data_IF_505256450862
#
_entry.id   IF_505256450862
#
_cell.length_a   1.000
_cell.length_b   1.000
_cell.length_c   1.000
_cell.angle_alpha   90.00
_cell.angle_beta   90.00
_cell.angle_gamma   90.00
#
_symmetry.space_group_name_H-M   'P 1'
#
loop_
_entity.id
_entity.type
_entity.pdbx_description
1 polymer ?
#
# COMPACT_ATOMS: atom_id res chain seq x y z
N UNK A 1 -64.14 60.99 -45.50
CA UNK A 1 -64.03 59.30 -45.79
C UNK A 1 -63.81 58.85 -46.72
N UNK A 2 -62.82 57.48 -47.04
CA UNK A 2 -62.02 56.75 -45.65
C UNK A 2 -60.84 56.16 -45.77
N UNK A 3 -59.91 56.40 -45.35
CA UNK A 3 -58.46 55.88 -45.07
C UNK A 3 -58.25 54.11 -45.35
N UNK A 4 -57.50 53.52 -45.78
CA UNK A 4 -57.20 52.38 -45.17
C UNK A 4 -56.22 52.45 -44.18
N UNK A 5 -56.11 51.27 -43.36
CA UNK A 5 -55.37 50.70 -41.77
C UNK A 5 -53.70 50.91 -42.65
N UNK A 6 -53.44 51.51 -41.71
CA UNK A 6 -51.60 51.49 -41.74
C UNK A 6 -51.10 49.80 -40.83
N UNK A 7 -51.01 49.03 -41.49
CA UNK A 7 -50.57 47.47 -40.70
C UNK A 7 -48.91 48.01 -40.13
N UNK A 8 -49.16 47.82 -38.77
CA UNK A 8 -47.25 48.07 -38.09
C UNK A 8 -47.11 46.85 -37.92
N UNK A 9 -45.88 47.01 -38.74
CA UNK A 9 -45.04 45.90 -39.08
C UNK A 9 -44.26 46.19 -37.81
N UNK A 10 -44.47 45.04 -36.56
CA UNK A 10 -43.66 44.96 -35.69
C UNK A 10 -41.97 44.13 -35.93
N UNK A 11 -40.95 44.62 -36.13
CA UNK A 11 -39.93 44.05 -36.15
C UNK A 11 -39.30 43.53 -34.75
N UNK A 12 -39.66 42.02 -34.52
CA UNK A 12 -39.07 41.02 -34.06
C UNK A 12 -37.91 40.92 -33.76
N UNK A 13 -37.07 41.46 -32.96
CA UNK A 13 -35.63 41.57 -32.97
C UNK A 13 -35.47 40.28 -32.10
N UNK A 14 -34.61 39.07 -32.98
CA UNK A 14 -34.37 37.83 -32.00
C UNK A 14 -32.89 38.23 -31.48
N UNK A 15 -33.15 38.72 -30.24
CA UNK A 15 -32.00 38.33 -29.72
C UNK A 15 -30.96 36.65 -29.83
N UNK A 16 -30.32 36.32 -30.23
CA UNK A 16 -29.20 35.47 -30.31
C UNK A 16 -28.61 35.52 -29.05
N UNK A 17 -29.11 34.95 -28.25
CA UNK A 17 -28.35 34.68 -26.84
C UNK A 17 -26.54 34.45 -27.18
N UNK A 18 -25.52 34.72 -27.09
CA UNK A 18 -24.39 34.35 -26.97
C UNK A 18 -24.24 33.28 -25.97
N UNK A 19 -24.45 32.51 -26.20
CA UNK A 19 -23.77 31.24 -25.22
C UNK A 19 -22.29 31.30 -25.05
N UNK A 20 -22.18 31.82 -24.18
CA UNK A 20 -20.86 32.05 -22.97
C UNK A 20 -20.42 30.51 -22.97
N UNK A 21 -19.48 30.41 -23.66
CA UNK A 21 -19.01 29.20 -23.74
C UNK A 21 -17.91 28.97 -21.89
N UNK A 22 -18.31 28.29 -21.65
CA UNK A 22 -18.13 28.02 -20.10
C UNK A 22 -16.31 27.88 -20.66
N UNK A 23 -15.41 28.50 -19.99
CA UNK A 23 -14.22 28.17 -19.98
C UNK A 23 -14.49 26.41 -18.70
N UNK A 24 -13.63 25.54 -19.33
CA UNK A 24 -13.62 24.57 -18.29
C UNK A 24 -12.57 25.25 -17.46
N UNK A 25 -12.12 25.52 -16.58
CA UNK A 25 -11.19 25.97 -15.60
C UNK A 25 -10.16 24.30 -15.75
N UNK A 26 -9.32 24.21 -16.43
CA UNK A 26 -8.82 22.63 -16.75
C UNK A 26 -7.55 23.26 -15.21
N UNK A 27 -8.05 21.96 -14.24
CA UNK A 27 -7.74 22.09 -13.01
C UNK A 27 -6.05 22.10 -13.17
N UNK A 28 -5.19 22.89 -12.04
CA UNK A 28 -3.45 23.30 -11.83
C UNK A 28 -3.11 21.92 -12.72
N UNK A 29 -2.21 21.99 -13.36
CA UNK A 29 -1.21 20.70 -13.71
C UNK A 29 -0.60 19.98 -12.45
N UNK A 30 -1.32 18.96 -11.75
CA UNK A 30 -0.64 18.03 -10.93
C UNK A 30 0.64 17.35 -11.64
N UNK A 31 1.43 17.29 -11.12
CA UNK A 31 2.81 16.63 -11.54
C UNK A 31 2.78 15.31 -11.48
N UNK A 32 1.84 14.80 -12.59
CA UNK A 32 1.29 13.27 -12.77
C UNK A 32 2.59 12.57 -13.62
N UNK A 33 3.20 11.48 -12.05
CA UNK A 33 4.18 10.76 -12.33
C UNK A 33 3.91 10.07 -14.14
N UNK A 34 5.09 9.86 -15.07
CA UNK A 34 4.96 10.03 -16.46
C UNK A 34 5.03 8.33 -16.71
N UNK A 35 6.20 7.86 -15.81
CA UNK A 35 6.67 6.77 -15.41
C UNK A 35 7.35 5.95 -14.29
N UNK A 36 6.79 4.70 -13.46
CA UNK A 36 7.61 4.23 -12.43
C UNK A 36 9.28 4.03 -12.51
N UNK A 37 9.40 4.06 -13.86
CA UNK A 37 10.57 3.29 -13.93
C UNK A 37 11.34 1.99 -14.01
N UNK A 38 10.27 1.16 -13.45
CA UNK A 38 10.01 -0.41 -13.64
C UNK A 38 9.57 -0.80 -14.91
N UNK A 39 10.09 -2.06 -15.16
CA UNK A 39 9.65 -2.42 -16.54
C UNK A 39 8.24 -3.53 -15.87
N UNK A 40 6.84 -3.38 -16.78
CA UNK A 40 5.82 -4.54 -16.44
C UNK A 40 5.13 -3.50 -15.55
N UNK A 41 5.65 -2.17 -15.08
CA UNK A 41 4.60 -1.77 -13.84
C UNK A 41 3.77 -0.15 -14.47
N UNK A 42 2.43 -0.13 -14.80
CA UNK A 42 2.17 1.33 -15.43
C UNK A 42 1.55 1.82 -14.29
N UNK A 43 2.18 3.14 -14.76
CA UNK A 43 1.70 4.59 -13.40
C UNK A 43 0.34 4.01 -13.54
N UNK A 44 -0.54 4.26 -12.55
CA UNK A 44 -1.59 4.53 -11.67
C UNK A 44 -2.24 5.76 -11.32
N UNK A 45 -3.51 6.47 -12.12
CA UNK A 45 -3.62 7.78 -11.81
C UNK A 45 -4.18 8.25 -10.54
N UNK A 46 -5.01 7.23 -10.81
CA UNK A 46 -6.10 7.23 -9.58
C UNK A 46 -5.65 6.08 -7.84
N UNK A 47 -4.09 6.06 -7.78
CA UNK A 47 -3.38 4.90 -7.15
C UNK A 47 -3.96 5.45 -5.39
N UNK A 48 -4.49 6.32 -5.43
CA UNK A 48 -4.91 6.59 -3.49
C UNK A 48 -6.32 5.98 -3.48
N UNK A 49 -7.14 6.09 -4.62
CA UNK A 49 -8.69 5.55 -3.93
C UNK A 49 -8.36 4.12 -4.41
N UNK A 50 -7.86 3.06 -4.91
CA UNK A 50 -7.76 1.94 -5.23
C UNK A 50 -6.45 1.56 -4.37
N UNK A 51 -6.07 2.24 -3.60
CA UNK A 51 -5.07 1.63 -2.12
C UNK A 51 -6.36 1.41 -1.18
N UNK A 52 -6.84 2.76 -0.98
CA UNK A 52 -7.79 2.40 -0.28
C UNK A 52 -9.09 1.22 -0.22
N UNK A 53 -9.07 1.51 -1.45
CA UNK A 53 -10.23 0.34 -1.53
C UNK A 53 -9.74 -1.70 -1.41
N UNK A 54 -8.37 -0.90 -1.27
CA UNK A 54 -7.66 -2.64 -1.22
C UNK A 54 -7.56 -3.17 0.05
N UNK A 55 -7.09 -2.09 0.49
CA UNK A 55 -6.25 -2.04 2.36
C UNK A 55 -8.01 -2.29 3.33
N UNK A 56 -8.80 -1.56 2.72
CA UNK A 56 -10.42 -2.05 3.33
C UNK A 56 -10.91 -3.29 3.13
N UNK A 57 -10.32 -3.99 2.08
CA UNK A 57 -11.07 -5.70 1.49
C UNK A 57 -9.54 -6.23 2.14
N UNK A 58 -8.61 -5.55 2.42
CA UNK A 58 -7.86 -7.02 2.96
C UNK A 58 -7.95 -7.28 4.24
N UNK A 59 -8.58 -5.87 5.48
CA UNK A 59 -9.46 -6.00 6.58
C UNK A 59 -10.56 -6.54 6.80
N UNK A 60 -11.23 -6.97 5.64
CA UNK A 60 -12.76 -7.69 5.57
C UNK A 60 -12.48 -9.17 5.34
N UNK A 61 -11.43 -8.98 4.79
CA UNK A 61 -10.92 -10.97 4.54
C UNK A 61 -10.22 -11.13 5.48
N UNK A 62 -9.36 -11.05 6.03
CA UNK A 62 -8.76 -10.77 7.40
C UNK A 62 -9.07 -11.52 8.78
N UNK A 63 -10.61 -11.21 8.74
CA UNK A 63 -11.53 -11.88 9.73
C UNK A 63 -11.94 -13.05 9.35
N UNK A 64 -11.59 -13.83 8.68
CA UNK A 64 -11.95 -15.13 8.56
C UNK A 64 -11.01 -15.45 9.14
N UNK A 65 -9.65 -15.24 9.45
CA UNK A 65 -8.21 -15.78 9.87
C UNK A 65 -8.67 -15.67 11.66
N UNK A 66 -8.44 -16.70 12.10
CA UNK A 66 -8.36 -16.76 14.05
C UNK A 66 -7.87 -15.58 14.69
N UNK A 67 -8.49 -15.21 15.45
CA UNK A 67 -7.96 -13.78 16.33
C UNK A 67 -6.56 -14.47 16.47
N UNK A 68 -6.40 -15.88 17.27
CA UNK A 68 -4.89 -16.12 17.68
C UNK A 68 -3.85 -16.17 17.05
N UNK A 69 -3.72 -16.35 15.76
CA UNK A 69 -2.76 -16.33 14.75
C UNK A 69 -2.30 -14.81 14.51
N UNK A 70 -0.74 -15.09 14.95
CA UNK A 70 0.04 -13.76 14.75
C UNK A 70 -0.06 -13.54 13.49
N UNK A 71 0.45 -13.81 12.27
CA UNK A 71 0.14 -13.19 10.61
C UNK A 71 -1.39 -12.14 10.50
N UNK A 72 -2.39 -12.34 11.14
CA UNK A 72 -3.74 -11.37 11.25
C UNK A 72 -3.36 -10.17 12.05
N UNK A 73 -2.77 -10.10 13.54
CA UNK A 73 -2.37 -9.32 14.00
C UNK A 73 -1.51 -8.52 13.51
N UNK A 74 -0.44 -8.73 12.89
CA UNK A 74 0.44 -7.93 12.43
C UNK A 74 0.21 -7.35 10.99
N UNK A 75 -0.71 -8.41 10.11
CA UNK A 75 -0.84 -7.57 8.54
C UNK A 75 -2.13 -6.80 9.08
N UNK A 76 -2.75 -7.22 9.83
CA UNK A 76 -4.25 -5.75 10.58
C UNK A 76 -3.28 -4.71 10.97
N UNK A 77 -2.35 -4.36 11.69
CA UNK A 77 -1.86 -3.25 12.51
C UNK A 77 -1.08 -3.18 11.28
N UNK A 78 -0.05 -3.48 10.40
CA UNK A 78 0.38 -2.69 9.33
C UNK A 78 -0.61 -2.11 8.13
N UNK A 79 -1.71 -2.89 7.56
CA UNK A 79 -3.04 -2.32 7.08
C UNK A 79 -3.41 -1.24 7.53
N UNK A 80 -3.68 -1.29 8.83
CA UNK A 80 -4.19 0.07 9.30
C UNK A 80 -3.68 1.15 9.56
N UNK A 81 -2.26 1.27 9.70
CA UNK A 81 -1.03 1.88 9.64
C UNK A 81 -1.42 2.44 8.36
N UNK A 82 -0.92 2.20 7.42
CA UNK A 82 -0.91 2.56 6.06
C UNK A 82 -2.08 2.58 5.57
N UNK A 83 -3.37 2.76 5.91
CA UNK A 83 -4.27 3.12 5.24
C UNK A 83 -4.80 4.72 6.51
N UNK A 84 -4.29 4.54 7.59
CA UNK A 84 -4.33 5.81 8.11
C UNK A 84 -3.51 6.78 7.45
N UNK A 85 -2.19 6.69 7.06
CA UNK A 85 -1.37 7.53 6.23
C UNK A 85 -1.96 8.09 4.98
N UNK A 86 -2.84 6.86 4.06
CA UNK A 86 -3.03 7.16 2.66
C UNK A 86 -4.22 7.89 3.19
N UNK A 87 -5.30 8.10 4.18
CA UNK A 87 -6.17 9.19 4.27
C UNK A 87 -5.77 10.46 4.58
N UNK A 88 -4.44 10.59 5.23
CA UNK A 88 -3.62 11.61 6.07
C UNK A 88 -3.71 12.42 5.32
N UNK A 89 -3.20 12.23 4.02
CA UNK A 89 -2.15 12.66 3.15
C UNK A 89 -2.67 12.82 1.36
N UNK A 90 -2.88 13.78 0.73
CA UNK A 90 -3.23 13.90 -0.77
C UNK A 90 -1.57 13.62 -1.41
N UNK A 91 -0.65 14.15 -1.33
CA UNK A 91 0.96 13.91 -1.77
C UNK A 91 0.76 12.71 -1.96
N UNK A 92 0.99 11.62 -3.06
CA UNK A 92 1.73 10.29 -3.11
C UNK A 92 3.32 10.43 -3.02
N UNK A 93 4.09 11.18 -2.68
CA UNK A 93 5.18 11.34 -2.51
C UNK A 93 5.77 11.38 -1.41
N UNK A 94 4.42 11.67 -0.27
CA UNK A 94 5.08 11.93 1.12
C UNK A 94 4.25 10.53 1.44
N UNK A 95 3.51 9.83 1.05
CA UNK A 95 2.58 8.40 1.32
C UNK A 95 4.28 7.53 1.01
N UNK A 96 4.65 7.20 -0.02
CA UNK A 96 6.22 7.01 -0.24
C UNK A 96 7.29 7.12 0.58
N UNK A 97 7.63 8.01 1.04
CA UNK A 97 8.05 8.43 1.88
C UNK A 97 8.11 7.97 3.51
N UNK A 98 6.69 7.75 3.71
CA UNK A 98 5.84 7.56 5.12
C UNK A 98 5.89 6.35 5.20
N UNK A 99 5.56 5.88 4.13
CA UNK A 99 5.07 4.01 3.86
C UNK A 99 6.63 3.55 4.19
N UNK A 100 7.58 3.74 3.07
CA UNK A 100 8.94 3.48 3.00
C UNK A 100 8.58 1.76 2.29
N UNK A 101 7.76 1.37 1.46
CA UNK A 101 7.28 0.25 1.02
C UNK A 101 7.81 0.06 -0.42
N UNK A 102 8.37 1.18 -1.26
CA UNK A 102 8.87 1.30 -2.33
C UNK A 102 7.55 2.49 -3.21
N UNK A 103 7.21 2.52 -4.53
CA UNK A 103 6.68 3.14 -5.15
C UNK A 103 5.37 2.79 -4.76
N UNK A 104 4.03 3.73 -4.82
CA UNK A 104 2.43 3.68 -4.93
C UNK A 104 2.23 2.42 -5.78
N UNK A 105 2.80 2.38 -6.98
CA UNK A 105 2.10 1.30 -8.16
C UNK A 105 2.67 -0.60 -7.18
N UNK A 106 3.89 -0.37 -6.71
CA UNK A 106 4.49 -1.30 -5.60
C UNK A 106 3.33 -1.98 -4.36
N UNK A 107 2.76 -0.72 -3.60
CA UNK A 107 1.91 -0.71 -2.86
C UNK A 107 0.75 -1.47 -3.39
N UNK A 108 0.15 -1.10 -4.52
CA UNK A 108 -1.34 -1.69 -5.07
C UNK A 108 -0.83 -3.10 -5.48
N UNK A 109 0.65 -3.63 -5.80
CA UNK A 109 0.83 -4.96 -5.90
C UNK A 109 0.64 -5.68 -5.01
N UNK A 110 1.22 -5.08 -4.12
CA UNK A 110 1.61 -5.88 -2.42
C UNK A 110 0.27 -6.46 -1.79
N UNK A 111 -0.79 -4.85 -1.79
CA UNK A 111 -2.09 -5.01 -1.09
C UNK A 111 -3.10 -6.30 -2.16
N UNK A 112 -2.37 -6.34 -3.59
CA UNK A 112 -3.85 -7.44 -4.20
C UNK A 112 -2.90 -8.39 -4.22
N UNK A 113 -1.43 -9.03 -3.67
CA UNK A 113 -0.95 -10.05 -3.75
C UNK A 113 -1.52 -10.49 -1.97
N UNK A 114 -1.47 -9.86 -1.07
CA UNK A 114 -1.73 -9.87 0.34
C UNK A 114 -3.58 -10.35 0.18
N UNK A 115 -4.22 -10.04 -0.79
CA UNK A 115 -5.41 -10.56 -1.25
C UNK A 115 -5.41 -11.76 -1.40
N UNK A 116 -4.73 -12.32 -2.46
CA UNK A 116 -5.14 -13.28 -3.13
C UNK A 116 -3.91 -14.48 -2.23
N UNK A 117 -3.18 -13.81 -1.53
CA UNK A 117 -2.85 -14.97 -0.10
C UNK A 117 -3.33 -15.05 0.66
N UNK A 118 -4.29 -14.77 1.09
CA UNK A 118 -5.39 -14.67 2.51
C UNK A 118 -6.11 -16.29 1.84
N UNK A 119 -7.01 -16.53 1.03
CA UNK A 119 -7.43 -17.37 0.63
C UNK A 119 -6.69 -18.99 0.72
N UNK A 120 -5.44 -18.64 0.18
CA UNK A 120 -4.50 -19.70 -0.23
C UNK A 120 -3.65 -20.21 1.35
N UNK A 121 -3.90 -19.19 2.19
CA UNK A 121 -3.67 -19.47 3.21
C UNK A 121 -4.25 -20.44 4.13
N UNK A 122 -6.03 -20.07 4.38
CA UNK A 122 -7.13 -20.61 4.51
C UNK A 122 -6.84 -21.94 3.91
N UNK A 123 -6.93 -22.40 2.74
CA UNK A 123 -7.26 -23.50 2.04
C UNK A 123 -5.96 -24.47 2.57
N UNK A 124 -4.73 -24.27 2.75
CA UNK A 124 -3.44 -24.68 3.17
C UNK A 124 -4.07 -25.10 4.89
N UNK A 125 -5.03 -24.75 5.83
CA UNK A 125 -4.70 -24.76 6.80
C UNK A 125 -3.70 -24.41 7.65
N UNK A 126 -3.17 -22.96 7.44
CA UNK A 126 -1.62 -22.51 7.72
C UNK A 126 -1.83 -22.20 9.06
N UNK A 127 -2.89 -22.07 9.84
CA UNK A 127 -3.51 -21.97 10.98
C UNK A 127 -3.49 -22.68 11.84
N UNK A 128 -3.70 -24.31 11.84
CA UNK A 128 -4.35 -25.19 12.53
C UNK A 128 -2.73 -25.51 13.03
N UNK A 129 -3.15 -26.41 14.80
CA UNK A 129 -1.68 -26.70 14.92
C UNK A 129 -1.23 -28.15 14.73
N UNK A 130 0.16 -27.58 14.43
CA UNK A 130 0.53 -28.70 13.54
C UNK A 130 0.82 -30.03 14.23
N UNK A 131 0.72 -31.04 12.91
CA UNK A 131 0.16 -31.87 12.97
C UNK A 131 1.52 -33.77 12.96
N UNK A 132 2.38 -33.02 12.57
CA UNK A 132 3.57 -33.94 11.82
C UNK A 132 4.69 -34.35 12.32
N UNK A 133 5.49 -35.10 12.26
CA UNK A 133 6.48 -35.77 12.93
C UNK A 133 6.84 -34.84 14.14
N UNK A 134 7.27 -35.54 14.76
CA UNK A 134 7.67 -35.15 16.49
C UNK A 134 9.28 -34.34 16.22
N UNK A 135 9.80 -33.23 17.20
CA UNK A 135 10.64 -32.53 16.46
C UNK A 135 12.14 -33.03 16.64
N UNK A 136 12.25 -34.21 16.98
CA UNK A 136 13.17 -35.20 17.32
C UNK A 136 13.70 -35.93 16.25
N UNK A 137 12.52 -36.30 15.46
CA UNK A 137 12.99 -36.86 14.25
C UNK A 137 12.82 -35.90 13.09
N UNK A 138 12.39 -34.84 13.06
CA UNK A 138 12.87 -34.11 12.16
C UNK A 138 14.60 -33.28 12.47
N UNK A 139 14.97 -33.64 13.65
CA UNK A 139 15.69 -32.71 13.98
C UNK A 139 17.52 -33.65 13.16
N UNK A 140 16.61 -35.45 13.69
CA UNK A 140 17.48 -36.20 13.22
C UNK A 140 17.84 -36.43 11.85
N UNK A 141 16.45 -36.28 10.93
CA UNK A 141 16.17 -36.30 9.45
C UNK A 141 17.98 -35.12 8.69
N UNK A 142 17.29 -34.08 9.85
CA UNK A 142 17.97 -32.62 9.16
C UNK A 142 19.86 -32.80 9.25
N UNK A 143 19.88 -33.55 10.58
CA UNK A 143 21.65 -34.17 10.33
C UNK A 143 21.49 -35.12 9.21
N UNK A 144 20.87 -36.20 9.29
CA UNK A 144 20.83 -36.89 8.14
C UNK A 144 21.03 -36.34 7.16
N UNK A 145 20.86 -35.95 6.00
CA UNK A 145 20.10 -35.00 5.03
C UNK A 145 22.21 -33.99 4.51
N UNK A 146 22.64 -33.96 5.71
CA UNK A 146 23.65 -33.20 5.89
C UNK A 146 24.08 -31.87 5.61
N UNK A 147 22.38 -30.92 5.77
CA UNK A 147 22.44 -30.05 5.50
C UNK A 147 23.24 -29.30 6.44
N UNK A 148 24.57 -28.78 6.23
CA UNK A 148 25.17 -27.46 7.19
C UNK A 148 24.08 -26.22 7.40
N UNK A 149 23.76 -26.17 8.22
CA UNK A 149 22.79 -25.33 8.88
C UNK A 149 22.69 -23.74 8.45
N UNK A 150 24.28 -23.28 8.38
CA UNK A 150 24.66 -22.03 7.74
C UNK A 150 25.65 -22.82 6.11
N UNK A 151 26.02 -22.15 5.28
CA UNK A 151 26.19 -22.36 3.82
C UNK A 151 27.06 -20.85 4.07
N UNK A 152 29.08 -21.10 4.34
CA UNK A 152 29.41 -20.34 4.22
C UNK A 152 29.98 -19.70 3.32
N UNK A 153 29.60 -20.75 1.76
CA UNK A 153 30.28 -20.65 0.61
C UNK A 153 29.10 -19.32 -0.27
N UNK A 154 27.76 -19.34 0.33
CA UNK A 154 26.93 -18.17 -0.04
C UNK A 154 26.98 -16.69 0.29
N UNK A 155 27.09 -15.83 -0.69
CA UNK A 155 27.38 -14.26 -0.50
C UNK A 155 26.14 -14.15 0.17
N UNK A 156 26.40 -13.41 1.79
CA UNK A 156 24.71 -13.38 2.08
C UNK A 156 24.53 -11.57 1.72
N UNK A 157 23.25 -11.32 1.24
CA UNK A 157 22.87 -9.85 1.39
C UNK A 157 23.64 -9.60 2.90
N UNK A 158 24.28 -7.99 2.50
CA UNK A 158 24.33 -7.51 3.51
C UNK A 158 22.79 -6.81 4.14
N UNK A 159 22.94 -6.65 5.43
CA UNK A 159 21.81 -6.37 5.91
C UNK A 159 21.57 -4.97 5.43
N UNK A 160 20.08 -4.24 5.27
CA UNK A 160 20.05 -2.87 4.62
C UNK A 160 19.41 -2.64 6.22
N UNK A 161 19.05 -3.17 7.50
CA UNK A 161 18.33 -2.85 8.19
C UNK A 161 19.56 -2.42 9.38
N UNK A 162 20.28 -1.38 9.50
CA UNK A 162 20.52 -0.96 11.06
C UNK A 162 22.06 -0.35 10.60
N UNK A 163 21.86 1.01 11.63
CA UNK A 163 23.21 2.12 11.62
C UNK A 163 24.48 0.49 11.53
N UNK A 164 25.18 0.45 10.57
CA UNK A 164 26.71 -0.14 10.41
C UNK A 164 27.18 0.18 11.70
N UNK A 165 27.13 -0.11 12.95
CA UNK A 165 27.96 -0.05 14.34
C UNK A 165 28.65 1.45 14.70
N UNK A 166 28.28 2.13 14.04
CA UNK A 166 28.83 3.77 14.08
C UNK A 166 27.83 4.55 14.57
N UNK A 167 27.07 4.32 14.91
CA UNK A 167 26.03 5.09 16.00
C UNK A 167 25.06 4.10 16.73
N UNK A 168 26.08 3.01 17.16
CA UNK A 168 26.02 2.82 18.84
C UNK A 168 26.75 2.76 19.64
N UNK A 169 26.31 4.04 20.58
CA UNK A 169 26.17 4.24 21.71
C UNK A 169 26.13 2.69 22.81
N UNK A 170 27.77 2.52 23.24
CA UNK A 170 27.84 1.10 23.54
C UNK A 170 27.43 2.07 25.03
N UNK A 171 26.34 1.86 25.94
CA UNK A 171 26.21 2.44 27.32
C UNK A 171 27.06 1.43 28.15
N UNK A 172 28.22 1.73 29.05
CA UNK A 172 29.36 1.31 29.54
C UNK A 172 28.14 0.06 30.66
N UNK A 173 28.64 -0.94 31.08
CA UNK A 173 27.73 -1.89 31.87
C UNK A 173 27.60 -0.50 33.63
N UNK A 174 26.58 -0.53 34.06
CA UNK A 174 26.33 0.03 35.41
C UNK A 174 27.38 -0.95 35.81
N UNK A 175 28.46 0.39 36.88
CA UNK A 175 29.08 -0.02 37.82
C UNK A 175 28.38 -1.15 39.23
N UNK A 176 29.05 -1.94 39.67
CA UNK A 176 27.81 -2.50 40.66
C UNK A 176 28.36 -1.86 41.45
N UNK A 177 27.62 -0.97 42.61
CA UNK A 177 27.46 -0.94 44.05
C UNK A 177 27.90 -1.43 44.92
N UNK A 178 29.55 -2.19 45.25
CA UNK A 178 30.19 -2.70 46.17
C UNK A 178 29.40 -1.77 47.58
N UNK A 179 28.10 -3.03 47.90
CA UNK A 179 27.49 -2.39 49.34
C UNK A 179 28.18 -3.08 50.15
N UNK A 180 28.70 -2.21 50.86
CA UNK A 180 29.43 -2.07 52.32
C UNK A 180 28.83 -2.67 53.45
#
# INVERSE_FOLDING_TARGET
GIHPPRLSMMLLTRRVGCLAFRQHVVPSAMRLKVTTGIVGLPVEPEAKSVLEMLYKQTLEELKAIPETAEYRKVVEAMTTQRLAIVRGTDDLSEIETTVQGGQVEQLIQQAQDELKLIPNLIAARAFDPYDGSPIDEIYLDLKRRGIALQRDDIPMRPSADFPTERFIDLELPSEEEEKS
#
